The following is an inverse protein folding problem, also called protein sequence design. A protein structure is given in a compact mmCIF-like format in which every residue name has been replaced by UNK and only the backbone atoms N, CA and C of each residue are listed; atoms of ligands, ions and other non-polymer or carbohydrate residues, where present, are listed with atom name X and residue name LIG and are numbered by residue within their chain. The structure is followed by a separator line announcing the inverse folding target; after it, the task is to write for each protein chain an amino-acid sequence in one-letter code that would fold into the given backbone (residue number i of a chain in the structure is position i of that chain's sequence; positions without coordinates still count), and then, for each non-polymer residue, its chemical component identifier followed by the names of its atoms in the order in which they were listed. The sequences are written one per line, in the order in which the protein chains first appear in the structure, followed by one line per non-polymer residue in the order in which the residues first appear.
data_IF_557539075923
#
_entry.id   IF_557539075923
#
_cell.length_a   1.000
_cell.length_b   1.000
_cell.length_c   1.000
_cell.angle_alpha   90.00
_cell.angle_beta   90.00
_cell.angle_gamma   90.00
#
_symmetry.space_group_name_H-M   'P 1'
#
loop_
_entity.id
_entity.type
_entity.pdbx_description
1 polymer ?
#
# COMPACT_ATOMS: atom_id res chain seq x y z
N UNK A 1 -32.66 46.57 49.98
CA UNK A 1 -32.62 45.37 49.48
C UNK A 1 -33.38 44.31 49.05
N UNK A 2 -34.19 44.49 47.44
CA UNK A 2 -35.13 44.22 47.33
C UNK A 2 -35.16 42.44 46.90
N UNK A 3 -36.00 41.09 47.53
CA UNK A 3 -36.03 40.31 47.45
C UNK A 3 -36.35 39.98 46.28
N UNK A 4 -35.97 39.37 45.01
CA UNK A 4 -36.29 38.82 43.79
C UNK A 4 -37.64 38.47 44.03
N UNK A 5 -38.52 38.94 43.44
CA UNK A 5 -40.00 37.65 43.30
C UNK A 5 -39.71 37.10 42.82
N UNK A 6 -39.69 35.32 43.89
CA UNK A 6 -39.73 34.35 43.47
C UNK A 6 -41.17 34.17 42.79
N UNK A 7 -41.21 33.23 41.33
CA UNK A 7 -42.58 32.69 40.56
C UNK A 7 -42.51 31.07 40.86
N UNK A 8 -43.38 30.83 41.93
CA UNK A 8 -43.96 29.42 41.59
C UNK A 8 -44.19 28.78 40.31
N UNK A 9 -44.53 29.73 39.27
CA UNK A 9 -44.92 29.66 38.21
C UNK A 9 -43.73 29.14 37.34
N UNK A 10 -42.84 30.03 37.53
CA UNK A 10 -41.47 30.05 37.08
C UNK A 10 -40.79 28.75 37.24
N UNK A 11 -40.97 28.30 38.67
CA UNK A 11 -39.60 26.86 39.41
C UNK A 11 -40.40 25.91 38.30
N UNK A 12 -41.70 25.72 38.57
CA UNK A 12 -42.74 24.54 37.84
C UNK A 12 -41.87 24.59 36.21
N UNK A 13 -42.14 25.40 35.47
CA UNK A 13 -42.07 25.48 34.20
C UNK A 13 -40.52 25.00 34.10
N UNK A 14 -39.66 25.53 34.79
CA UNK A 14 -38.01 24.83 35.22
C UNK A 14 -38.14 23.64 35.12
N UNK A 15 -38.71 23.16 36.24
CA UNK A 15 -38.49 21.74 35.89
C UNK A 15 -39.11 20.77 35.31
N UNK A 16 -40.44 21.33 34.85
CA UNK A 16 -40.92 20.69 33.45
C UNK A 16 -39.66 20.27 32.39
N UNK A 17 -39.37 21.73 32.16
CA UNK A 17 -38.24 21.92 31.12
C UNK A 17 -37.25 20.85 31.63
N UNK A 18 -36.59 20.87 32.97
CA UNK A 18 -35.44 19.45 33.06
C UNK A 18 -36.35 18.41 32.67
N UNK A 19 -36.98 18.03 33.48
CA UNK A 19 -38.37 17.00 33.03
C UNK A 19 -37.81 16.38 31.56
N UNK A 20 -38.49 17.34 30.78
CA UNK A 20 -38.52 16.69 29.01
C UNK A 20 -37.24 16.43 28.67
N UNK A 21 -36.27 17.66 29.02
CA UNK A 21 -34.91 17.42 28.49
C UNK A 21 -33.88 16.05 28.87
N UNK A 22 -34.57 15.73 30.35
CA UNK A 22 -34.16 14.05 30.72
C UNK A 22 -34.96 13.13 30.00
N UNK A 23 -36.31 12.89 29.93
CA UNK A 23 -36.96 11.94 28.69
C UNK A 23 -36.12 11.92 27.63
N UNK A 24 -35.97 13.07 27.02
CA UNK A 24 -35.27 13.15 25.95
C UNK A 24 -34.18 12.96 25.13
N UNK A 25 -32.93 13.12 26.75
CA UNK A 25 -31.71 12.48 26.57
C UNK A 25 -31.77 10.86 27.03
N UNK A 26 -32.67 10.58 27.28
CA UNK A 26 -33.01 8.85 27.70
C UNK A 26 -33.79 8.21 26.22
N UNK A 27 -34.46 9.26 25.89
CA UNK A 27 -34.89 8.46 24.36
C UNK A 27 -33.93 8.51 23.24
N UNK A 28 -33.16 9.45 22.93
CA UNK A 28 -31.67 9.62 21.98
C UNK A 28 -30.52 8.68 22.81
N UNK A 29 -30.34 7.98 23.72
CA UNK A 29 -29.75 7.35 24.97
C UNK A 29 -30.05 5.91 23.72
N UNK A 30 -31.32 5.68 23.91
CA UNK A 30 -31.53 4.79 23.92
C UNK A 30 -31.79 3.97 22.06
N UNK A 31 -32.33 5.05 21.67
CA UNK A 31 -32.07 5.17 19.84
C UNK A 31 -30.71 4.82 19.54
N UNK A 32 -29.96 5.71 20.18
CA UNK A 32 -28.09 5.19 19.98
C UNK A 32 -28.11 3.65 20.29
N UNK A 33 -28.51 3.31 21.47
CA UNK A 33 -28.41 2.20 21.72
C UNK A 33 -29.01 0.87 20.52
N UNK A 34 -30.13 1.05 20.11
CA UNK A 34 -31.19 0.11 19.32
C UNK A 34 -30.36 0.64 18.12
N UNK A 35 -29.54 1.70 17.54
CA UNK A 35 -29.05 1.83 15.83
C UNK A 35 -27.41 1.16 16.17
N UNK A 36 -27.18 1.01 16.98
CA UNK A 36 -25.78 0.46 17.36
C UNK A 36 -25.57 -0.85 17.71
N UNK A 37 -26.51 -1.48 18.05
CA UNK A 37 -26.87 -2.92 18.33
C UNK A 37 -26.78 -3.69 16.99
N UNK A 38 -27.64 -2.97 16.64
CA UNK A 38 -28.02 -3.52 14.70
C UNK A 38 -26.68 -3.48 13.80
N UNK A 39 -26.03 -2.44 14.36
CA UNK A 39 -24.64 -2.18 13.35
C UNK A 39 -23.75 -3.08 13.50
N UNK A 40 -23.28 -3.77 12.36
CA UNK A 40 -21.68 -4.29 12.57
C UNK A 40 -20.44 -3.56 12.54
N UNK A 41 -19.98 -3.58 13.59
CA UNK A 41 -18.43 -2.59 14.18
C UNK A 41 -17.75 -2.91 13.26
N UNK A 42 -17.42 -4.00 12.42
CA UNK A 42 -15.95 -4.15 11.66
C UNK A 42 -16.18 -3.06 10.57
N UNK A 43 -17.12 -3.17 9.96
CA UNK A 43 -17.80 -2.47 8.78
C UNK A 43 -17.31 -0.77 9.16
N UNK A 44 -18.10 -0.53 10.70
CA UNK A 44 -18.17 0.83 10.60
C UNK A 44 -16.36 1.19 10.89
N UNK A 45 -15.76 0.07 11.66
CA UNK A 45 -14.33 0.69 11.67
C UNK A 45 -13.55 0.93 10.17
N UNK A 46 -13.59 0.02 9.18
CA UNK A 46 -12.68 0.00 7.76
C UNK A 46 -13.23 1.31 7.29
N UNK A 47 -14.83 1.68 7.54
CA UNK A 47 -15.46 3.29 6.97
C UNK A 47 -15.05 4.26 7.58
N UNK A 48 -14.19 4.23 9.00
CA UNK A 48 -13.43 5.33 9.60
C UNK A 48 -12.30 5.20 8.82
N UNK A 49 -11.11 4.02 8.82
CA UNK A 49 -10.01 3.88 8.30
C UNK A 49 -9.84 4.38 6.76
N UNK A 50 -10.64 3.88 6.08
CA UNK A 50 -11.01 4.84 4.64
C UNK A 50 -11.23 6.40 4.64
N UNK A 51 -11.96 6.66 5.80
CA UNK A 51 -12.44 8.11 5.44
C UNK A 51 -11.95 9.16 5.93
N UNK A 52 -10.34 8.47 7.20
CA UNK A 52 -9.13 8.88 7.52
C UNK A 52 -7.89 9.12 6.48
N UNK A 53 -8.22 7.93 5.35
CA UNK A 53 -7.36 8.18 4.91
C UNK A 53 -7.57 9.09 3.24
N UNK A 54 -8.95 9.45 3.37
CA UNK A 54 -9.41 10.08 1.57
C UNK A 54 -9.68 11.52 2.45
N UNK A 55 -9.35 12.02 3.58
CA UNK A 55 -10.14 13.70 3.90
C UNK A 55 -11.09 14.43 3.36
N UNK A 56 -12.07 13.39 3.26
CA UNK A 56 -12.80 14.24 2.05
C UNK A 56 -13.99 14.60 2.77
N UNK A 57 -14.53 13.84 3.97
CA UNK A 57 -15.85 14.20 4.84
C UNK A 57 -16.07 14.08 6.41
N UNK A 58 -15.15 15.27 6.96
CA UNK A 58 -14.41 15.28 8.58
C UNK A 58 -16.19 14.99 9.22
N UNK A 59 -17.24 16.12 9.08
CA UNK A 59 -18.19 15.57 9.47
C UNK A 59 -18.80 14.23 9.51
N UNK A 60 -18.80 13.73 8.77
CA UNK A 60 -19.01 11.98 8.62
C UNK A 60 -18.00 11.15 9.88
N UNK A 61 -16.95 11.76 9.32
CA UNK A 61 -16.05 10.90 9.84
C UNK A 61 -16.38 11.32 11.53
N UNK A 62 -16.26 12.16 12.05
CA UNK A 62 -16.85 12.40 13.47
C UNK A 62 -17.72 12.08 14.27
N UNK A 63 -18.85 11.80 13.23
CA UNK A 63 -20.29 11.05 13.31
C UNK A 63 -19.94 9.88 13.81
N UNK A 64 -19.11 8.88 12.73
CA UNK A 64 -18.18 7.41 13.18
C UNK A 64 -17.75 7.46 14.31
N UNK A 65 -16.65 8.49 14.35
CA UNK A 65 -15.86 8.18 15.41
C UNK A 65 -16.55 8.09 16.57
N UNK A 66 -17.51 9.41 16.77
CA UNK A 66 -18.33 9.28 18.45
C UNK A 66 -19.52 7.65 18.32
N UNK A 67 -19.82 6.89 17.32
CA UNK A 67 -20.16 5.89 16.91
C UNK A 67 -19.37 4.67 17.71
N UNK A 68 -18.41 4.92 17.18
CA UNK A 68 -17.22 3.90 17.61
C UNK A 68 -16.84 4.23 19.05
N UNK A 69 -17.03 5.31 19.60
CA UNK A 69 -16.57 5.65 21.05
C UNK A 69 -17.74 4.74 21.72
N UNK A 70 -19.20 5.48 21.33
CA UNK A 70 -20.25 4.73 22.11
C UNK A 70 -20.30 3.09 21.98
N UNK A 71 -19.47 2.84 20.87
CA UNK A 71 -19.62 1.28 20.94
C UNK A 71 -18.95 0.69 21.98
N UNK A 72 -17.81 1.47 22.51
CA UNK A 72 -16.65 0.94 22.98
C UNK A 72 -16.90 0.99 24.57
N UNK A 73 -17.88 2.52 24.79
CA UNK A 73 -18.08 2.55 26.20
C UNK A 73 -19.03 1.89 26.41
N UNK A 74 -20.36 1.38 26.00
CA UNK A 74 -21.53 0.53 26.15
C UNK A 74 -21.13 -0.68 25.92
N UNK A 75 -19.78 -1.59 25.63
CA UNK A 75 -19.73 -2.79 25.49
C UNK A 75 -20.12 -3.54 24.56
N UNK A 76 -20.70 -2.67 23.21
CA UNK A 76 -21.74 -3.68 22.13
C UNK A 76 -20.64 -4.23 21.77
N UNK A 77 -20.54 -5.14 21.33
CA UNK A 77 -20.49 -6.41 20.46
C UNK A 77 -19.13 -6.54 20.70
N UNK A 78 -18.94 -6.98 22.13
CA UNK A 78 -17.92 -6.96 22.85
C UNK A 78 -16.82 -8.17 22.12
N UNK A 79 -17.20 -9.21 21.89
CA UNK A 79 -16.68 -10.78 21.35
C UNK A 79 -16.52 -10.51 20.42
N UNK A 80 -16.84 -9.88 19.73
CA UNK A 80 -16.11 -9.59 17.85
C UNK A 80 -14.98 -8.59 18.01
N UNK A 81 -15.53 -7.57 18.48
CA UNK A 81 -14.44 -6.29 18.65
C UNK A 81 -13.31 -6.72 19.24
N UNK A 82 -12.91 -7.51 20.39
CA UNK A 82 -11.85 -8.05 21.30
C UNK A 82 -10.83 -8.61 20.10
N UNK A 83 -11.74 -9.49 19.35
CA UNK A 83 -10.98 -10.81 18.33
C UNK A 83 -9.95 -10.15 17.55
N UNK A 84 -11.17 -9.38 16.96
CA UNK A 84 -10.77 -8.08 15.46
C UNK A 84 -9.72 -7.66 15.63
N UNK A 85 -9.42 -6.44 16.95
CA UNK A 85 -8.64 -5.54 17.65
C UNK A 85 -7.58 -6.16 17.94
N UNK A 86 -7.13 -7.87 18.25
CA UNK A 86 -6.21 -8.16 18.84
C UNK A 86 -5.47 -9.00 17.08
N UNK A 87 -6.34 -9.68 16.35
CA UNK A 87 -6.14 -9.66 15.23
C UNK A 87 -5.33 -8.90 14.11
N UNK A 88 -6.09 -7.46 14.75
CA UNK A 88 -5.59 -6.32 13.77
C UNK A 88 -4.49 -6.30 14.26
N UNK A 89 -3.81 -6.12 15.73
CA UNK A 89 -2.59 -6.03 16.32
C UNK A 89 -1.89 -6.75 15.91
N UNK A 90 -1.92 -8.09 15.84
CA UNK A 90 -1.38 -9.12 15.58
C UNK A 90 -0.52 -8.96 14.39
N UNK A 91 -2.00 -8.47 13.35
CA UNK A 91 -1.38 -7.96 11.89
C UNK A 91 0.15 -7.20 11.25
N UNK A 92 -0.73 -6.03 12.22
CA UNK A 92 0.42 -5.17 12.42
C UNK A 92 1.74 -5.29 12.67
N UNK A 93 1.66 -6.09 14.12
CA UNK A 93 3.00 -6.40 14.42
C UNK A 93 3.74 -7.08 13.52
N UNK A 94 3.18 -8.67 12.99
CA UNK A 94 3.76 -9.24 11.88
C UNK A 94 4.02 -8.46 10.56
N UNK A 95 3.54 -7.17 10.18
CA UNK A 95 3.87 -6.22 9.34
C UNK A 95 5.30 -5.47 10.06
N UNK A 96 5.20 -4.92 10.46
CA UNK A 96 6.36 -4.52 11.37
C UNK A 96 7.78 -5.50 11.79
N UNK A 97 7.36 -6.66 12.14
CA UNK A 97 8.81 -7.37 12.15
C UNK A 97 9.28 -7.55 11.22
N UNK A 98 7.99 -7.97 9.82
CA UNK A 98 8.64 -8.55 8.62
C UNK A 98 9.58 -7.75 8.31
N UNK A 99 8.91 -6.16 8.16
CA UNK A 99 9.76 -5.02 7.63
C UNK A 99 10.94 -4.69 8.42
N UNK A 100 11.10 -5.16 9.48
CA UNK A 100 12.48 -5.30 10.35
C UNK A 100 13.24 -6.22 10.20
N UNK A 101 12.88 -7.39 9.97
CA UNK A 101 13.55 -9.12 9.22
C UNK A 101 14.91 -8.39 8.05
N UNK A 102 16.18 -8.61 8.82
CA UNK A 102 16.88 -8.85 7.82
C UNK A 102 16.93 -10.03 7.64
N UNK A 103 16.61 -10.35 5.98
CA UNK A 103 16.82 -11.54 5.35
C UNK A 103 18.84 -12.24 4.80
N UNK A 104 19.54 -11.49 5.08
CA UNK A 104 20.68 -11.73 4.78
C UNK A 104 20.72 -12.17 3.15
N UNK A 105 21.66 -13.06 2.94
CA UNK A 105 21.36 -13.83 1.48
C UNK A 105 20.27 -13.72 0.15
N UNK A 106 18.78 -13.66 1.19
CA UNK A 106 17.41 -13.83 0.47
C UNK A 106 17.54 -12.36 0.44
N UNK A 107 17.66 -11.47 0.97
CA UNK A 107 17.58 -9.30 0.33
C UNK A 107 17.74 -9.48 -0.67
N UNK A 108 17.42 -8.49 -2.09
CA UNK A 108 17.71 -7.80 -3.28
C UNK A 108 19.11 -7.28 -2.64
N UNK A 109 18.99 -6.34 -1.36
CA UNK A 109 19.92 -5.38 -1.67
C UNK A 109 21.30 -6.52 -0.85
N UNK A 110 21.22 -7.74 -0.51
CA UNK A 110 22.59 -8.14 0.01
C UNK A 110 24.13 -8.36 -1.20
N UNK A 111 25.09 -7.69 -0.97
CA UNK A 111 25.96 -7.86 -1.49
C UNK A 111 26.85 -8.42 -0.50
N UNK A 112 27.56 -9.68 -0.60
CA UNK A 112 28.39 -9.58 0.07
C UNK A 112 29.83 -9.22 0.71
N UNK A 113 30.10 -7.97 -0.42
CA UNK A 113 31.13 -7.35 0.05
C UNK A 113 30.99 -5.96 0.36
N UNK A 114 29.71 -5.53 0.07
CA UNK A 114 29.60 -4.45 0.27
C UNK A 114 28.39 -3.89 1.40
N UNK A 115 27.28 -5.06 1.37
CA UNK A 115 26.06 -5.33 2.34
C UNK A 115 25.55 -6.45 2.68
N UNK A 116 26.95 -7.26 3.39
CA UNK A 116 26.74 -8.74 3.82
C UNK A 116 25.32 -8.74 4.52
N UNK A 117 24.69 -8.09 5.57
CA UNK A 117 23.60 -8.11 6.28
C UNK A 117 22.45 -8.34 5.66
N UNK A 118 22.84 -7.48 4.25
CA UNK A 118 21.07 -7.37 3.37
C UNK A 118 20.63 -6.58 4.14
N UNK A 119 20.68 -5.08 4.62
CA UNK A 119 20.14 -3.81 5.00
C UNK A 119 19.30 -3.07 3.67
N UNK A 120 18.52 -2.68 3.87
CA UNK A 120 17.74 -2.19 3.10
C UNK A 120 18.19 -0.84 3.33
N UNK A 121 18.37 -0.03 1.86
CA UNK A 121 18.86 1.56 1.89
C UNK A 121 17.80 2.28 2.15
N UNK A 122 18.72 3.77 2.79
CA UNK A 122 17.49 4.26 2.66
C UNK A 122 17.32 5.48 1.83
N UNK A 123 16.57 6.10 1.84
CA UNK A 123 15.72 7.58 0.24
C UNK A 123 16.84 8.58 1.24
N UNK A 124 16.70 9.85 0.32
CA UNK A 124 17.34 11.27 0.80
C UNK A 124 16.82 11.92 1.62
N UNK A 125 15.51 11.47 2.40
CA UNK A 125 14.53 11.58 3.36
C UNK A 125 14.52 10.99 4.12
N UNK A 126 15.51 9.89 4.12
CA UNK A 126 16.12 8.90 5.48
C UNK A 126 14.90 7.59 5.35
N UNK A 127 13.76 7.97 4.47
CA UNK A 127 12.64 6.63 4.71
C UNK A 127 13.68 5.25 4.02
N UNK A 128 13.15 4.03 4.25
CA UNK A 128 14.13 2.88 4.26
C UNK A 128 12.98 2.53 2.76
N UNK A 129 14.17 1.66 1.91
CA UNK A 129 13.16 1.17 0.82
C UNK A 129 12.27 0.01 0.95
N UNK A 130 11.22 -0.77 0.22
CA UNK A 130 10.64 -1.94 0.80
C UNK A 130 11.74 -2.93 0.61
N UNK A 131 11.73 -3.84 1.67
CA UNK A 131 12.46 -4.72 2.16
C UNK A 131 11.72 -6.39 1.12
N UNK A 132 12.46 -6.51 0.13
CA UNK A 132 11.97 -7.53 -0.31
C UNK A 132 13.17 -8.94 -1.11
N UNK A 133 12.63 -9.89 -1.39
CA UNK A 133 13.53 -11.23 -0.93
C UNK A 133 13.46 -11.68 -2.79
N UNK A 134 14.70 -12.55 -2.84
CA UNK A 134 14.58 -13.15 -3.86
C UNK A 134 14.46 -14.88 -4.18
N UNK A 135 13.64 -15.49 -4.81
CA UNK A 135 13.00 -14.93 -6.19
C UNK A 135 12.46 -13.98 -5.85
N UNK A 136 11.82 -12.59 -6.62
CA UNK A 136 10.33 -11.99 -6.45
C UNK A 136 9.54 -12.70 -6.44
N UNK A 137 8.04 -12.38 -6.01
CA UNK A 137 6.94 -13.35 -5.70
C UNK A 137 6.46 -12.87 -6.95
N UNK A 138 6.09 -13.27 -8.54
CA UNK A 138 5.62 -13.10 -9.70
C UNK A 138 4.10 -12.43 -9.05
N UNK A 139 3.71 -11.37 -8.49
CA UNK A 139 2.41 -10.89 -8.38
C UNK A 139 1.65 -10.52 -9.92
N UNK A 140 2.00 -10.75 -11.01
CA UNK A 140 0.85 -10.67 -12.10
C UNK A 140 0.71 -11.81 -12.40
N UNK A 141 -0.63 -12.58 -12.48
CA UNK A 141 -1.47 -13.79 -13.03
C UNK A 141 -1.94 -12.55 -14.39
N UNK A 142 -1.45 -12.52 -15.17
CA UNK A 142 -1.66 -12.31 -16.53
C UNK A 142 -2.91 -13.22 -17.18
N UNK A 143 -3.91 -12.61 -17.63
CA UNK A 143 -4.94 -13.35 -17.78
C UNK A 143 -4.20 -14.16 -19.32
N UNK A 144 -4.92 -15.31 -19.77
CA UNK A 144 -4.74 -16.24 -20.85
C UNK A 144 -4.81 -14.79 -22.09
N UNK A 145 -4.23 -15.04 -23.47
CA UNK A 145 -4.28 -13.98 -24.49
C UNK A 145 -5.59 -14.83 -24.69
N UNK A 146 -6.76 -13.98 -25.39
CA UNK A 146 -8.01 -14.59 -26.16
C UNK A 146 -7.70 -15.24 -27.14
N UNK A 147 -6.81 -14.94 -28.00
CA UNK A 147 -5.85 -15.57 -29.20
C UNK A 147 -5.94 -16.52 -28.83
N UNK A 148 -4.85 -16.86 -27.81
CA UNK A 148 -4.73 -18.45 -27.53
C UNK A 148 -6.19 -19.17 -26.95
N UNK A 149 -6.89 -18.69 -26.61
CA UNK A 149 -7.91 -19.37 -26.07
C UNK A 149 -8.88 -19.88 -27.61
N UNK A 150 -9.02 -18.39 -28.37
CA UNK A 150 -9.69 -18.60 -29.82
C UNK A 150 -8.79 -19.95 -30.62
N UNK A 151 -7.82 -19.94 -30.58
CA UNK A 151 -6.63 -20.93 -31.17
C UNK A 151 -6.61 -22.27 -30.83
N UNK A 152 -6.94 -22.29 -29.49
CA UNK A 152 -6.81 -23.85 -28.97
C UNK A 152 -5.85 -24.50 -28.88
N UNK A 153 -5.06 -23.16 -28.65
CA UNK A 153 -3.55 -23.94 -28.17
C UNK A 153 -3.25 -24.43 -27.12
N UNK A 154 -3.02 -25.54 -27.07
CA UNK A 154 -2.92 -26.95 -26.05
C UNK A 154 -0.69 -26.95 -25.51
N UNK A 155 -0.74 -26.50 -24.43
CA UNK A 155 1.20 -26.95 -24.42
C UNK A 155 0.59 -28.51 -24.48
N UNK A 156 1.98 -28.86 -25.31
CA UNK A 156 2.14 -30.53 -25.57
C UNK A 156 2.50 -31.04 -24.08
N UNK A 157 1.90 -32.58 -24.45
CA UNK A 157 2.02 -33.22 -23.41
C UNK A 157 3.72 -33.37 -23.11
N UNK A 158 4.09 -33.40 -22.09
CA UNK A 158 5.88 -33.60 -21.68
C UNK A 158 6.52 -32.97 -21.20
N UNK A 159 7.87 -33.34 -20.56
CA UNK A 159 8.76 -32.34 -20.22
C UNK A 159 9.29 -31.40 -21.18
N UNK A 160 9.47 -29.99 -20.91
CA UNK A 160 10.01 -29.06 -21.40
C UNK A 160 11.41 -29.41 -22.29
N UNK A 161 11.45 -28.72 -23.39
CA UNK A 161 12.93 -29.78 -24.43
C UNK A 161 14.19 -28.79 -23.55
N UNK A 162 14.48 -30.26 -23.46
CA UNK A 162 15.71 -29.82 -22.93
C UNK A 162 16.85 -29.46 -24.30
N UNK A 163 17.58 -28.03 -23.90
CA UNK A 163 18.80 -27.46 -24.38
C UNK A 163 19.57 -28.71 -24.73
N UNK A 164 20.00 -29.51 -25.55
CA UNK A 164 21.68 -30.46 -25.08
C UNK A 164 22.03 -29.33 -25.48
N UNK A 165 23.44 -28.66 -24.65
CA UNK A 165 24.36 -28.23 -25.81
C UNK A 165 25.20 -28.87 -26.13
N UNK A 166 25.29 -28.67 -27.95
CA UNK A 166 26.44 -29.64 -28.47
C UNK A 166 27.71 -29.79 -27.59
N UNK A 167 28.25 -31.13 -27.36
CA UNK A 167 29.67 -30.72 -27.02
C UNK A 167 30.31 -30.79 -28.04
N UNK A 168 30.87 -29.68 -27.89
CA UNK A 168 32.16 -28.87 -28.46
C UNK A 168 33.19 -29.89 -27.73
N UNK A 169 34.21 -30.53 -28.91
CA UNK A 169 35.73 -31.45 -28.52
C UNK A 169 34.98 -32.26 -27.62
N UNK A 170 34.73 -34.02 -28.64
CA UNK A 170 35.19 -34.98 -28.32
C UNK A 170 36.24 -35.30 -29.36
N UNK A 171 36.93 -35.03 -28.79
CA UNK A 171 38.48 -35.56 -29.54
C UNK A 171 38.92 -35.77 -28.17
N UNK A 172 39.33 -36.79 -27.45
CA UNK A 172 40.06 -36.99 -26.07
C UNK A 172 41.25 -38.68 -26.35
N UNK A 173 41.87 -38.66 -27.74
CA UNK A 173 42.50 -39.57 -27.13
C UNK A 173 43.45 -39.88 -26.99
N UNK A 174 43.44 -40.92 -26.05
CA UNK A 174 44.48 -41.18 -24.43
C UNK A 174 45.26 -41.89 -24.58
N UNK A 175 46.17 -41.01 -24.74
CA UNK A 175 48.00 -41.33 -24.42
C UNK A 175 48.69 -42.21 -25.41
N UNK A 176 50.21 -41.55 -25.04
CA UNK A 176 50.96 -40.97 -24.09
C UNK A 176 52.36 -39.84 -24.89
N UNK A 177 52.72 -39.88 -24.09
CA UNK A 177 54.38 -38.49 -23.44
C UNK A 177 54.90 -38.71 -24.63
N UNK A 178 55.54 -37.61 -25.08
CA UNK A 178 56.66 -37.54 -25.75
C UNK A 178 57.41 -36.11 -26.26
N UNK A 179 58.41 -35.81 -25.52
CA UNK A 179 58.74 -34.10 -26.30
C UNK A 179 58.72 -33.08 -26.87
N UNK A 180 58.90 -31.92 -26.73
CA UNK A 180 59.74 -31.02 -26.94
C UNK A 180 59.11 -30.38 -28.69
N UNK A 181 59.44 -28.70 -28.81
CA UNK A 181 59.58 -27.95 -29.31
C UNK A 181 58.68 -27.56 -30.32
N UNK A 182 58.48 -25.60 -29.97
CA UNK A 182 58.47 -25.10 -30.94
C UNK A 182 57.20 -23.72 -31.55
N UNK A 183 57.58 -22.60 -31.21
CA UNK A 183 57.03 -21.69 -31.57
C UNK A 183 56.79 -21.75 -32.82
N UNK A 184 55.17 -21.15 -32.90
CA UNK A 184 54.99 -19.98 -34.25
C UNK A 184 53.77 -18.94 -34.04
N UNK A 185 53.87 -17.91 -33.79
CA UNK A 185 52.78 -16.21 -34.07
C UNK A 185 51.85 -16.42 -34.38
N UNK A 186 50.97 -15.92 -34.00
CA UNK A 186 50.26 -14.82 -34.39
C UNK A 186 48.81 -14.83 -35.50
N UNK A 187 48.01 -14.35 -34.60
CA UNK A 187 47.07 -13.15 -34.57
C UNK A 187 45.73 -13.20 -33.72
N UNK A 188 45.57 -11.72 -33.71
CA UNK A 188 44.03 -11.48 -32.83
C UNK A 188 43.37 -11.21 -33.64
N UNK A 189 42.05 -11.40 -33.51
CA UNK A 189 41.02 -10.50 -34.41
C UNK A 189 40.44 -9.43 -33.68
N UNK A 190 40.71 -8.27 -34.84
CA UNK A 190 39.86 -6.53 -34.09
C UNK A 190 38.36 -7.35 -33.41
N UNK A 191 38.53 -6.41 -32.76
CA UNK A 191 36.87 -5.51 -32.28
C UNK A 191 36.39 -4.72 -32.94
N UNK A 192 35.47 -4.95 -34.53
CA UNK A 192 34.73 -4.08 -34.66
C UNK A 192 33.72 -3.19 -33.83
N UNK A 193 34.41 -2.10 -33.93
CA UNK A 193 32.84 -1.05 -33.01
C UNK A 193 32.98 0.00 -34.16
N UNK A 194 31.66 0.30 -34.62
CA UNK A 194 31.41 1.15 -35.20
C UNK A 194 30.95 2.64 -34.95
N UNK A 195 32.17 3.49 -35.16
CA UNK A 195 31.84 4.92 -34.50
C UNK A 195 30.38 5.40 -35.61
N UNK A 196 29.81 5.47 -35.56
CA UNK A 196 29.03 7.23 -36.18
C UNK A 196 29.62 7.98 -35.65
N UNK A 197 29.43 9.32 -36.58
CA UNK A 197 30.12 10.75 -36.17
C UNK A 197 28.50 11.62 -35.42
N UNK A 198 29.68 12.33 -35.13
CA UNK A 198 28.50 13.62 -34.51
C UNK A 198 28.48 14.44 -35.59
N UNK A 199 26.80 15.52 -35.88
CA UNK A 199 26.79 16.44 -35.64
C UNK A 199 25.32 17.06 -35.87
N UNK A 200 24.67 17.63 -35.02
CA UNK A 200 24.78 19.09 -34.62
C UNK A 200 23.46 19.37 -35.36
N UNK A 201 22.30 20.20 -34.69
CA UNK A 201 21.72 21.52 -34.77
C UNK A 201 21.04 21.54 -33.21
N UNK A 202 21.36 23.13 -32.91
CA UNK A 202 20.94 23.44 -31.68
C UNK A 202 19.17 24.37 -32.22
N UNK A 203 18.42 24.56 -31.39
CA UNK A 203 17.78 25.07 -31.14
C UNK A 203 17.54 25.85 -29.44
N UNK A 204 17.65 26.83 -29.47
CA UNK A 204 17.61 27.45 -28.05
C UNK A 204 16.13 28.36 -28.56
N UNK A 205 15.32 28.49 -27.42
CA UNK A 205 14.39 29.71 -27.12
C UNK A 205 12.92 28.98 -26.80
N UNK A 206 12.22 29.60 -25.78
CA UNK A 206 12.76 31.20 -24.66
C UNK A 206 11.42 30.96 -24.07
N UNK A 207 11.72 31.69 -23.29
CA UNK A 207 10.72 32.32 -21.75
C UNK A 207 9.57 32.37 -22.04
N UNK A 208 9.09 31.93 -21.09
CA UNK A 208 7.94 33.33 -19.96
C UNK A 208 6.85 33.52 -20.35
N UNK A 209 5.78 33.93 -19.58
CA UNK A 209 4.64 34.53 -19.49
C UNK A 209 3.57 34.07 -18.88
N UNK A 210 3.18 33.64 -17.81
CA UNK A 210 1.91 34.78 -17.01
C UNK A 210 0.37 34.33 -17.64
N UNK A 211 -0.41 34.45 -16.56
CA UNK A 211 -0.76 35.18 -15.54
C UNK A 211 -2.03 34.12 -14.85
N UNK A 212 -2.44 34.46 -13.80
CA UNK A 212 -3.65 34.80 -13.21
C UNK A 212 -5.32 34.27 -13.68
N UNK A 213 -5.95 34.40 -12.56
CA UNK A 213 -7.47 34.67 -11.97
C UNK A 213 -8.40 33.81 -12.77
N UNK A 214 -9.50 33.30 -12.42
CA UNK A 214 -11.09 33.94 -12.18
C UNK A 214 -11.36 33.04 -11.01
N UNK A 215 -12.28 33.52 -9.64
CA UNK A 215 -13.05 33.12 -9.01
C UNK A 215 -14.66 33.06 -9.10
N UNK A 216 -15.76 32.48 -8.42
CA UNK A 216 -16.55 31.73 -9.18
C UNK A 216 -17.97 32.77 -9.10
N UNK A 217 -18.90 32.41 -9.76
CA UNK A 217 -20.31 33.13 -9.79
C UNK A 217 -21.38 32.53 -8.67
N UNK A 218 -22.13 33.37 -8.05
CA UNK A 218 -23.61 33.10 -7.41
C UNK A 218 -23.91 32.34 -7.91
N UNK A 219 -24.73 31.68 -6.89
CA UNK A 219 -26.46 31.75 -6.37
C UNK A 219 -27.59 31.98 -7.18
N UNK A 220 -28.51 30.90 -7.43
CA UNK A 220 -29.73 31.68 -7.64
C UNK A 220 -31.01 30.38 -6.42
N UNK A 221 -31.46 31.20 -5.75
CA UNK A 221 -32.41 30.64 -4.79
C UNK A 221 -33.94 31.34 -5.35
N UNK A 222 -34.91 30.71 -5.83
CA UNK A 222 -36.12 30.78 -5.93
C UNK A 222 -37.22 29.88 -4.73
N UNK A 223 -37.51 30.31 -4.12
CA UNK A 223 -39.08 30.68 -3.76
C UNK A 223 -39.34 29.13 -2.70
#
# INVERSE_FOLDING_TARGET
MIRSNWSLAKEVRQHELKQKQKIQQRQKHQHMLDKLTKIDPIRLYFQIEKLEGDKSDEKRLKLLQEDWKFIRKHKLHEKKLSEFLEQQKQKKEKRERAQKKLWGKQSIYFNPELNPLGKVPRDSQGKPFSNLTIPLKKKTKFPSDPLIEQLGVTLPEGEPPQFYKKPQNITIDKKPNESNTEEKKGSKPKADIPRHTALDTDSENGEGFSSEDELPTKKLRME
#
